data_IF_957552873887
#
_entry.id   IF_957552873887
#
_cell.length_a   1.000
_cell.length_b   1.000
_cell.length_c   1.000
_cell.angle_alpha   90.00
_cell.angle_beta   90.00
_cell.angle_gamma   90.00
#
_symmetry.space_group_name_H-M   'P 1'
#
loop_
_entity.id
_entity.type
_entity.pdbx_description
1 polymer ?
#
# COMPACT_ATOMS: atom_id res chain seq x y z
N UNK A 1 -3.04 -0.05 -16.15
CA UNK A 1 -3.07 -1.00 -15.12
C UNK A 1 -4.14 -0.87 -14.12
N UNK A 2 -4.76 -2.01 -14.35
CA UNK A 2 -6.29 -2.46 -13.86
C UNK A 2 -5.99 -3.01 -12.66
N UNK A 3 -6.57 -2.47 -11.56
CA UNK A 3 -6.64 -3.37 -9.88
C UNK A 3 -7.77 -3.92 -10.03
N UNK A 4 -7.71 -5.35 -9.58
CA UNK A 4 -8.71 -6.11 -9.74
C UNK A 4 -9.79 -5.58 -8.13
N UNK A 5 -10.91 -4.68 -8.54
CA UNK A 5 -12.10 -4.35 -7.96
C UNK A 5 -12.44 -5.67 -6.54
N UNK A 6 -12.11 -6.79 -7.37
CA UNK A 6 -12.60 -7.80 -6.18
C UNK A 6 -11.98 -8.01 -5.44
N UNK A 7 -10.50 -7.81 -5.28
CA UNK A 7 -9.69 -7.89 -4.13
C UNK A 7 -9.72 -6.90 -3.24
N UNK A 8 -9.75 -5.87 -3.75
CA UNK A 8 -9.92 -4.35 -3.05
C UNK A 8 -10.91 -4.67 -1.99
N UNK A 9 -12.65 -5.15 -2.46
CA UNK A 9 -13.80 -5.29 -2.28
C UNK A 9 -13.53 -6.49 -0.99
N UNK A 10 -12.92 -7.22 -1.25
CA UNK A 10 -12.47 -8.80 -0.64
C UNK A 10 -11.82 -8.25 0.57
N UNK A 11 -10.99 -7.64 1.03
CA UNK A 11 -10.38 -6.83 1.87
C UNK A 11 -11.65 -6.35 2.74
N UNK A 12 -12.24 -7.15 3.43
CA UNK A 12 -13.21 -7.25 3.89
C UNK A 12 -13.16 -7.49 5.58
N UNK A 13 -11.89 -8.21 6.39
CA UNK A 13 -11.53 -8.64 7.36
C UNK A 13 -11.28 -7.20 8.08
N UNK A 14 -10.42 -6.30 7.11
CA UNK A 14 -9.93 -4.75 7.67
C UNK A 14 -9.45 -3.84 6.46
N UNK A 15 -10.85 -2.88 5.94
CA UNK A 15 -10.19 -2.19 5.21
C UNK A 15 -9.73 -1.08 5.72
N UNK A 16 -9.56 -0.85 6.90
CA UNK A 16 -9.21 0.81 7.85
C UNK A 16 -7.37 0.17 7.79
N UNK A 17 -7.29 -1.18 8.04
CA UNK A 17 -5.87 -1.07 8.18
C UNK A 17 -5.09 -1.07 7.13
N UNK A 18 -5.82 -1.52 5.79
CA UNK A 18 -5.13 -1.91 4.66
C UNK A 18 -5.34 -0.18 4.09
N UNK A 19 -5.79 0.50 4.64
CA UNK A 19 -6.05 1.85 3.35
C UNK A 19 -5.21 2.85 4.81
N UNK A 20 -4.86 2.15 5.63
CA UNK A 20 -3.87 3.18 6.74
C UNK A 20 -2.90 2.70 6.12
N UNK A 21 -2.26 1.27 6.16
CA UNK A 21 -1.21 0.57 5.33
C UNK A 21 -0.33 1.32 3.60
N UNK A 22 -1.63 1.42 3.10
CA UNK A 22 -1.23 2.24 1.73
C UNK A 22 -1.10 3.45 1.97
N UNK A 23 -1.47 4.13 2.24
CA UNK A 23 -1.62 5.44 2.69
C UNK A 23 0.36 5.95 3.29
N UNK A 24 0.48 5.11 4.66
CA UNK A 24 1.73 4.95 5.20
C UNK A 24 2.98 5.17 3.68
N UNK A 25 2.91 3.60 2.76
CA UNK A 25 3.45 3.50 1.84
C UNK A 25 3.37 4.74 0.78
N UNK A 26 2.43 5.62 0.71
CA UNK A 26 2.23 6.21 -0.02
C UNK A 26 3.27 7.75 0.84
N UNK A 27 3.48 7.84 1.69
CA UNK A 27 4.53 8.59 2.15
C UNK A 27 6.12 8.63 2.37
N UNK A 28 6.13 7.28 1.71
CA UNK A 28 7.88 6.32 1.73
C UNK A 28 8.15 5.84 0.91
N UNK A 29 7.26 6.66 -0.16
CA UNK A 29 7.62 6.09 -1.94
C UNK A 29 9.24 6.31 -2.06
N UNK A 30 9.84 7.12 -1.97
CA UNK A 30 11.18 7.15 -2.21
C UNK A 30 11.91 6.26 -1.63
N UNK A 31 12.07 5.54 -0.29
CA UNK A 31 12.18 4.38 0.29
C UNK A 31 11.82 2.91 -0.31
N UNK A 32 10.89 3.20 -0.92
CA UNK A 32 10.53 1.63 -1.82
C UNK A 32 11.35 1.23 -2.43
N UNK A 33 12.26 -0.02 -2.61
CA UNK A 33 12.69 -1.17 -3.06
C UNK A 33 12.00 -1.27 -4.43
N UNK A 34 11.98 -1.05 -5.70
CA UNK A 34 11.69 -1.63 -6.84
C UNK A 34 10.78 -0.67 -7.32
N UNK A 35 10.83 0.21 -6.69
CA UNK A 35 9.33 1.07 -7.34
C UNK A 35 9.89 1.78 -8.42
N UNK A 36 8.26 1.24 -9.67
CA UNK A 36 8.79 2.38 -11.09
C UNK A 36 8.88 4.20 -10.92
N UNK A 37 9.95 4.97 -10.51
CA UNK A 37 10.38 5.99 -10.36
C UNK A 37 10.37 6.54 -11.89
N UNK A 38 10.61 5.68 -13.04
CA UNK A 38 11.03 6.66 -14.36
C UNK A 38 9.77 7.37 -14.82
N UNK A 39 8.53 6.68 -14.91
CA UNK A 39 7.29 6.86 -15.97
C UNK A 39 6.04 6.52 -15.46
N UNK A 40 5.76 6.51 -14.29
CA UNK A 40 4.51 6.24 -13.58
C UNK A 40 4.18 6.97 -12.31
N UNK A 41 4.82 8.27 -12.41
CA UNK A 41 4.52 8.81 -11.35
C UNK A 41 3.18 9.59 -10.71
N UNK A 42 2.41 9.36 -12.02
CA UNK A 42 0.92 9.68 -11.79
C UNK A 42 0.24 8.83 -11.01
N UNK A 43 0.74 7.23 -11.02
CA UNK A 43 -0.12 6.22 -10.81
C UNK A 43 0.83 5.33 -9.43
N UNK A 44 1.08 6.96 -8.55
CA UNK A 44 1.57 6.25 -7.48
C UNK A 44 0.53 4.85 -6.04
N UNK A 45 -0.99 5.63 -6.48
CA UNK A 45 -1.53 4.73 -5.47
C UNK A 45 -1.87 3.20 -6.23
N UNK A 46 -2.02 3.28 -7.63
CA UNK A 46 -2.22 1.82 -8.05
C UNK A 46 -0.61 0.79 -8.03
N UNK A 47 0.44 1.91 -8.13
CA UNK A 47 1.33 1.04 -8.06
C UNK A 47 1.57 0.00 -6.58
N UNK A 48 1.58 0.90 -5.58
CA UNK A 48 1.76 0.89 -4.31
C UNK A 48 0.50 -0.85 -3.93
N UNK A 49 -0.85 -0.41 -4.71
CA UNK A 49 -1.61 -1.35 -4.30
C UNK A 49 -1.47 -2.90 -5.21
N UNK A 50 -0.71 -2.51 -6.33
CA UNK A 50 -0.35 -3.50 -6.76
C UNK A 50 0.69 -4.27 -6.14
N UNK A 51 1.90 -3.69 -5.78
CA UNK A 51 2.98 -4.29 -4.89
C UNK A 51 2.04 -5.10 -3.48
N UNK A 52 1.62 -4.46 -2.61
CA UNK A 52 0.57 -4.84 -2.11
C UNK A 52 -0.12 -6.26 -2.52
N UNK A 53 -0.47 -6.32 -3.29
CA UNK A 53 -1.18 -7.60 -4.02
C UNK A 53 -0.31 -8.66 -4.56
N UNK A 54 1.01 -8.04 -5.09
CA UNK A 54 1.68 -9.24 -5.45
C UNK A 54 2.79 -9.22 -4.19
N UNK A 55 2.81 -9.20 -2.70
CA UNK A 55 3.09 -9.48 -1.71
C UNK A 55 4.31 -8.63 -1.63
N UNK A 56 4.88 -8.14 -2.06
CA UNK A 56 6.41 -7.42 -1.99
C UNK A 56 5.91 -6.25 -1.13
N UNK A 57 4.87 -5.50 -0.77
CA UNK A 57 5.38 -4.48 0.15
C UNK A 57 3.86 -5.45 1.44
N UNK A 58 4.22 -5.86 2.71
CA UNK A 58 3.99 -6.42 3.99
C UNK A 58 3.58 -5.77 4.85
N UNK A 59 2.63 -5.58 5.30
CA UNK A 59 1.93 -4.73 6.69
C UNK A 59 1.83 -5.54 7.97
N UNK A 60 2.96 -5.14 8.43
CA UNK A 60 2.98 -5.80 10.11
C UNK A 60 2.00 -5.02 10.85
N UNK A 61 0.66 -4.96 11.74
CA UNK A 61 -0.05 -4.64 12.47
C UNK A 61 0.83 -4.58 13.84
N UNK A 62 1.54 -4.26 14.07
CA UNK A 62 1.78 -4.02 15.14
C UNK A 62 0.47 -3.57 16.42
N UNK A 63 0.66 -4.88 17.32
CA UNK A 63 -0.83 -4.25 18.21
C UNK A 63 -0.59 -3.18 19.18
N UNK A 64 -0.35 -1.89 19.04
CA UNK A 64 0.15 -0.92 19.80
C UNK A 64 -0.23 0.56 19.07
N UNK A 65 -0.74 1.67 19.92
CA UNK A 65 -1.17 2.76 20.08
C UNK A 65 0.70 3.24 19.03
N UNK A 66 1.19 3.63 18.03
CA UNK A 66 1.95 4.52 17.66
C UNK A 66 1.97 5.97 17.93
N UNK A 67 2.15 5.97 19.36
CA UNK A 67 2.69 7.48 19.33
C UNK A 67 3.57 8.45 18.65
N UNK A 68 3.16 8.86 17.65
CA UNK A 68 4.27 9.77 16.87
C UNK A 68 5.03 10.85 18.27
N UNK A 69 6.12 10.13 18.19
CA UNK A 69 7.38 10.94 18.74
C UNK A 69 8.12 11.53 18.12
#
# INVERSE_FOLDING_TARGET
>A
MIIPLNKLIAFNENRYIFTRAAMKYVDRIGNIEGYPEKDHNWKVVPNILNMIFDDKLKFEVKEGRETDD
#
